data_IF_899235986545
#
_entry.id   IF_899235986545
#
_cell.length_a   1.000
_cell.length_b   1.000
_cell.length_c   1.000
_cell.angle_alpha   90.00
_cell.angle_beta   90.00
_cell.angle_gamma   90.00
#
_symmetry.space_group_name_H-M   'P 1'
#
loop_
_entity.id
_entity.type
_entity.pdbx_description
1 polymer ?
#
# COMPACT_ATOMS: atom_id res chain seq x y z
N UNK A 1 37.38 -85.49 -2.74
CA UNK A 1 36.57 -86.69 -2.00
C UNK A 1 37.27 -86.43 -0.56
N UNK A 2 36.22 -85.81 0.35
CA UNK A 2 35.67 -86.49 1.53
C UNK A 2 36.51 -86.63 2.75
N UNK A 3 36.58 -86.72 3.93
CA UNK A 3 35.26 -86.41 4.48
C UNK A 3 34.92 -86.15 5.59
N UNK A 4 34.37 -85.10 6.24
CA UNK A 4 33.70 -84.94 7.95
C UNK A 4 34.31 -84.62 9.03
N UNK A 5 33.65 -83.46 9.87
CA UNK A 5 33.01 -83.40 11.13
C UNK A 5 33.69 -83.14 12.46
N UNK A 6 33.06 -82.63 13.46
CA UNK A 6 33.01 -82.28 14.71
C UNK A 6 34.04 -81.17 15.58
N UNK A 7 33.50 -80.55 16.26
CA UNK A 7 32.05 -80.09 17.01
C UNK A 7 32.37 -78.83 17.73
N UNK A 8 30.80 -78.29 18.37
CA UNK A 8 30.75 -77.51 19.66
C UNK A 8 31.45 -77.02 21.18
N UNK A 9 31.25 -76.49 22.12
CA UNK A 9 30.36 -74.96 22.18
C UNK A 9 30.80 -73.73 22.09
N UNK A 10 30.17 -72.54 22.48
CA UNK A 10 29.03 -72.45 23.08
C UNK A 10 29.23 -71.26 23.99
N UNK A 11 28.58 -69.95 23.49
CA UNK A 11 27.15 -69.45 24.37
C UNK A 11 26.78 -68.62 26.00
N UNK A 12 27.67 -68.26 26.27
CA UNK A 12 26.78 -67.22 27.25
C UNK A 12 27.39 -65.65 27.41
N UNK A 13 26.34 -64.99 26.31
CA UNK A 13 26.42 -63.15 26.45
C UNK A 13 25.68 -62.71 26.13
N UNK A 14 24.15 -63.16 25.48
CA UNK A 14 23.16 -63.01 25.04
C UNK A 14 22.14 -61.95 26.52
N UNK A 15 22.10 -62.35 27.23
CA UNK A 15 21.27 -62.46 28.06
C UNK A 15 21.13 -61.51 29.19
N UNK A 16 22.28 -61.10 29.62
CA UNK A 16 22.50 -59.79 30.57
C UNK A 16 22.52 -58.38 29.16
N UNK A 17 23.11 -58.32 28.37
CA UNK A 17 22.72 -57.31 27.04
C UNK A 17 21.05 -57.05 27.02
N UNK A 18 20.47 -57.85 27.32
CA UNK A 18 18.92 -57.49 26.28
C UNK A 18 18.58 -57.34 28.03
N UNK A 19 18.48 -57.82 28.68
CA UNK A 19 17.97 -57.19 30.08
C UNK A 19 18.66 -55.79 30.43
N UNK A 20 19.37 -55.17 30.56
CA UNK A 20 19.66 -54.07 30.08
C UNK A 20 19.06 -52.92 29.54
N UNK A 21 19.12 -53.17 28.11
CA UNK A 21 18.50 -52.74 27.10
C UNK A 21 16.72 -52.71 27.58
N UNK A 22 16.05 -53.71 28.10
CA UNK A 22 14.74 -53.77 28.64
C UNK A 22 15.00 -52.73 29.53
N UNK A 23 15.66 -52.55 30.70
CA UNK A 23 15.08 -51.96 31.60
C UNK A 23 15.78 -50.14 31.27
N UNK A 24 16.79 -50.11 30.40
CA UNK A 24 17.03 -48.60 29.94
C UNK A 24 15.47 -48.41 28.87
N UNK A 25 14.71 -49.34 28.34
CA UNK A 25 13.72 -48.55 27.51
C UNK A 25 12.18 -48.95 28.51
N UNK A 26 12.45 -49.19 29.77
CA UNK A 26 11.40 -48.79 30.80
C UNK A 26 11.73 -47.76 31.36
N UNK A 27 13.06 -47.01 31.74
CA UNK A 27 13.18 -46.08 32.75
C UNK A 27 12.74 -44.81 31.91
N UNK A 28 13.00 -45.40 30.20
CA UNK A 28 12.79 -44.48 28.85
C UNK A 28 11.41 -43.79 28.96
N UNK A 29 10.52 -44.83 28.84
CA UNK A 29 9.31 -44.94 28.78
C UNK A 29 8.61 -44.46 29.81
N UNK A 30 9.21 -44.57 31.59
CA UNK A 30 8.33 -44.05 32.39
C UNK A 30 8.29 -42.23 32.76
N UNK A 31 9.91 -42.21 32.03
CA UNK A 31 10.67 -40.38 32.11
C UNK A 31 9.57 -40.17 30.94
N UNK A 32 9.36 -40.57 29.53
CA UNK A 32 8.36 -39.97 28.89
C UNK A 32 7.15 -39.77 29.37
N UNK A 33 6.65 -40.94 30.03
CA UNK A 33 5.02 -40.65 30.47
C UNK A 33 5.22 -39.81 31.94
N UNK A 34 6.58 -39.48 32.51
CA UNK A 34 6.42 -38.47 33.56
C UNK A 34 6.61 -36.88 32.84
N UNK A 35 7.25 -36.77 31.84
CA UNK A 35 6.86 -35.64 30.94
C UNK A 35 5.56 -35.00 30.85
N UNK A 36 4.83 -36.49 29.83
CA UNK A 36 3.80 -35.81 29.42
C UNK A 36 2.99 -35.33 30.75
N UNK A 37 3.08 -36.39 31.65
CA UNK A 37 2.09 -35.33 32.71
C UNK A 37 2.76 -34.11 33.21
N UNK A 38 3.86 -34.04 33.44
CA UNK A 38 4.03 -32.42 33.50
C UNK A 38 4.01 -31.32 32.35
N UNK A 39 3.83 -32.16 31.73
CA UNK A 39 3.39 -30.99 30.09
C UNK A 39 1.27 -30.02 30.99
N UNK A 40 1.65 -28.75 30.91
CA UNK A 40 -0.01 -28.26 30.83
C UNK A 40 -0.87 -28.70 29.70
N UNK A 41 -1.47 -29.91 30.25
CA UNK A 41 -2.40 -30.11 29.30
C UNK A 41 -3.45 -28.67 28.52
N UNK A 42 -2.69 -28.82 27.13
CA UNK A 42 -3.88 -27.76 26.45
C UNK A 42 -5.46 -28.25 26.34
N UNK A 43 -6.09 -27.42 27.08
CA UNK A 43 -7.21 -27.67 26.76
C UNK A 43 -7.81 -26.93 25.52
N UNK A 44 -8.31 -27.48 24.68
CA UNK A 44 -9.15 -27.57 23.40
C UNK A 44 -9.73 -26.22 23.25
N UNK A 45 -9.59 -25.61 24.01
CA UNK A 45 -9.87 -24.07 23.96
C UNK A 45 -9.99 -23.46 22.56
N UNK A 46 -10.88 -23.95 21.72
CA UNK A 46 -11.62 -23.42 20.28
C UNK A 46 -10.14 -22.83 19.66
N UNK A 47 -9.94 -23.66 18.36
CA UNK A 47 -9.56 -22.71 17.37
C UNK A 47 -10.18 -21.32 17.05
N UNK A 48 -9.39 -20.26 17.35
CA UNK A 48 -9.30 -19.06 16.84
C UNK A 48 -10.33 -18.92 15.57
N UNK A 49 -11.67 -18.95 15.19
CA UNK A 49 -11.97 -19.13 14.30
C UNK A 49 -11.18 -17.25 13.89
N UNK A 50 -10.15 -17.15 13.01
CA UNK A 50 -9.54 -15.95 12.61
C UNK A 50 -10.41 -15.04 11.73
N UNK A 51 -11.89 -15.40 11.84
CA UNK A 51 -13.17 -14.48 11.07
C UNK A 51 -12.25 -13.08 11.53
N UNK A 52 -12.13 -12.35 11.11
CA UNK A 52 -11.40 -10.66 11.61
C UNK A 52 -12.96 -10.23 11.86
N UNK A 53 -12.47 -9.84 13.63
CA UNK A 53 -13.82 -9.23 14.58
C UNK A 53 -14.18 -7.56 13.62
N UNK A 54 -15.63 -7.67 13.13
CA UNK A 54 -15.70 -6.12 12.69
C UNK A 54 -15.12 -5.04 13.83
N UNK A 55 -14.19 -4.29 13.57
CA UNK A 55 -13.67 -3.24 14.65
C UNK A 55 -14.74 -2.31 14.49
N UNK A 56 -15.39 -1.86 15.78
CA UNK A 56 -16.78 -1.39 15.34
C UNK A 56 -15.73 0.17 14.70
N UNK A 57 -16.81 1.01 14.08
CA UNK A 57 -16.16 2.12 13.91
C UNK A 57 -16.53 3.47 14.20
N UNK A 58 -15.28 3.44 15.03
CA UNK A 58 -14.53 5.04 15.44
C UNK A 58 -12.98 5.28 15.60
N UNK A 59 -12.67 4.59 14.64
CA UNK A 59 -11.31 5.03 14.09
C UNK A 59 -11.20 6.92 13.59
N UNK A 60 -10.72 7.61 14.58
CA UNK A 60 -11.18 9.34 14.73
C UNK A 60 -9.99 8.90 12.85
N UNK A 61 -11.04 10.38 12.40
CA UNK A 61 -10.44 10.56 11.01
C UNK A 61 -9.58 11.72 11.34
N UNK A 62 -9.28 12.36 12.70
CA UNK A 62 -8.27 12.70 12.98
C UNK A 62 -6.79 12.00 13.55
N UNK A 63 -5.86 11.92 12.58
CA UNK A 63 -4.52 10.76 12.11
C UNK A 63 -4.54 9.76 11.70
N UNK A 64 -5.88 9.55 10.29
CA UNK A 64 -6.15 8.65 9.46
C UNK A 64 -6.27 9.13 7.73
N UNK A 65 -6.26 8.51 7.42
CA UNK A 65 -6.22 8.88 5.59
C UNK A 65 -6.90 8.54 4.68
N UNK A 66 -7.53 8.59 3.57
CA UNK A 66 -8.86 8.33 2.68
C UNK A 66 -7.82 7.67 1.63
N UNK A 67 -7.60 6.54 0.93
CA UNK A 67 -7.31 5.99 -0.31
C UNK A 67 -7.97 6.71 -1.03
N UNK A 68 -7.70 6.97 -2.61
CA UNK A 68 -8.61 7.54 -3.97
C UNK A 68 -7.35 6.74 -4.74
N UNK A 69 -8.28 5.56 -5.66
CA UNK A 69 -7.75 5.24 -6.45
C UNK A 69 -8.70 4.93 -7.26
N UNK A 70 -8.47 5.21 -9.13
CA UNK A 70 -9.18 5.01 -10.38
C UNK A 70 -8.42 4.21 -10.78
N UNK A 71 -9.51 3.44 -11.46
CA UNK A 71 -9.60 2.41 -12.21
C UNK A 71 -9.97 2.53 -13.58
N UNK A 72 -9.84 1.70 -13.95
CA UNK A 72 -10.17 1.27 -15.92
C UNK A 72 -9.27 0.21 -16.42
N UNK A 73 -10.59 -0.66 -16.94
CA UNK A 73 -10.25 -1.92 -17.66
C UNK A 73 -9.08 -3.28 -16.76
N UNK A 74 -9.10 -2.82 -15.32
CA UNK A 74 -8.11 -3.59 -14.34
C UNK A 74 -8.44 -4.14 -13.48
N UNK A 75 -9.58 -4.64 -13.33
CA UNK A 75 -10.63 -4.76 -12.55
C UNK A 75 -10.17 -6.09 -11.57
N UNK A 76 -9.56 -6.98 -12.01
CA UNK A 76 -8.68 -8.23 -11.18
C UNK A 76 -7.39 -7.42 -10.40
N UNK A 77 -6.49 -6.42 -10.82
CA UNK A 77 -5.77 -5.90 -10.46
C UNK A 77 -6.15 -4.98 -9.23
N UNK A 78 -7.19 -4.13 -9.40
CA UNK A 78 -8.13 -3.44 -8.99
C UNK A 78 -7.66 -4.22 -7.39
N UNK A 79 -8.92 -5.42 -7.02
CA UNK A 79 -8.92 -6.54 -6.33
C UNK A 79 -8.01 -6.82 -5.27
N UNK A 80 -6.49 -7.15 -6.22
CA UNK A 80 -5.33 -7.64 -5.65
C UNK A 80 -4.60 -6.62 -4.77
N UNK A 81 -4.47 -5.24 -5.45
CA UNK A 81 -4.49 -4.05 -4.68
C UNK A 81 -5.13 -3.53 -3.26
N UNK A 82 -6.41 -3.83 -3.44
CA UNK A 82 -7.55 -3.41 -2.16
C UNK A 82 -7.35 -4.43 -1.02
N UNK A 83 -7.08 -5.44 -1.47
CA UNK A 83 -6.74 -7.04 -0.62
C UNK A 83 -5.43 -6.31 0.47
N UNK A 84 -4.40 -5.77 -0.52
CA UNK A 84 -3.33 -5.06 0.43
C UNK A 84 -3.16 -3.61 0.95
N UNK A 85 -4.38 -3.15 0.52
CA UNK A 85 -4.55 -1.39 0.46
C UNK A 85 -5.62 -1.59 2.04
N UNK A 86 -6.42 -2.41 2.15
CA UNK A 86 -7.66 -2.65 3.35
C UNK A 86 -6.72 -2.65 4.54
N UNK A 87 -5.14 -3.69 4.50
CA UNK A 87 -4.85 -3.75 6.03
C UNK A 87 -3.81 -2.77 6.47
N UNK A 88 -3.65 -1.30 5.44
CA UNK A 88 -2.56 -0.34 5.99
C UNK A 88 -2.94 0.11 7.24
N UNK A 89 -1.89 0.53 8.34
CA UNK A 89 -2.34 1.10 9.15
C UNK A 89 -2.53 2.64 8.81
N UNK A 90 -3.58 2.93 10.28
CA UNK A 90 -4.37 4.67 9.29
C UNK A 90 -5.09 4.68 8.33
N UNK A 91 -5.06 3.77 7.75
CA UNK A 91 -6.43 3.88 6.54
C UNK A 91 -7.32 3.69 6.96
N UNK A 92 -8.16 5.15 6.72
CA UNK A 92 -10.13 5.40 7.10
C UNK A 92 -10.83 4.45 6.34
N UNK A 93 -10.68 4.57 4.57
CA UNK A 93 -12.02 4.57 3.76
C UNK A 93 -10.79 4.61 2.83
N UNK A 94 -11.83 3.55 1.65
CA UNK A 94 -11.31 3.78 -0.03
C UNK A 94 -12.51 4.11 -0.36
N UNK A 95 -12.32 4.90 -1.79
CA UNK A 95 -12.81 5.42 -2.98
C UNK A 95 -12.36 4.94 -4.23
N UNK A 96 -12.91 3.89 -4.48
CA UNK A 96 -12.93 3.33 -5.92
C UNK A 96 -13.50 4.43 -7.04
N UNK A 97 -12.65 5.78 -7.74
CA UNK A 97 -13.19 6.16 -8.92
C UNK A 97 -13.57 4.97 -10.49
N UNK A 98 -14.56 4.81 -10.64
CA UNK A 98 -14.64 3.76 -11.21
C UNK A 98 -15.15 4.21 -12.75
N UNK A 99 -14.39 4.01 -13.79
CA UNK A 99 -14.40 4.99 -14.94
C UNK A 99 -14.64 3.69 -16.13
N UNK A 100 -14.82 2.56 -15.51
CA UNK A 100 -15.47 1.51 -16.75
C UNK A 100 -16.92 1.28 -16.95
N UNK A 101 -17.32 2.59 -17.94
CA UNK A 101 -18.41 2.99 -18.13
C UNK A 101 -19.53 1.42 -18.64
N UNK A 102 -20.89 1.22 -17.68
CA UNK A 102 -21.65 0.69 -18.25
C UNK A 102 -20.89 -0.43 -17.56
N UNK A 103 -20.09 -1.08 -17.56
CA UNK A 103 -19.56 -2.55 -16.86
C UNK A 103 -20.20 -2.02 -15.07
N UNK A 104 -20.68 -3.20 -14.57
CA UNK A 104 -20.80 -3.69 -13.14
C UNK A 104 -19.71 -3.63 -12.09
N UNK A 105 -19.62 -2.56 -10.92
CA UNK A 105 -18.88 -2.71 -10.00
C UNK A 105 -18.61 -4.00 -9.16
N UNK A 106 -16.91 -4.40 -8.66
CA UNK A 106 -17.28 -5.43 -8.19
C UNK A 106 -17.75 -5.51 -7.02
N UNK A 107 -18.86 -5.01 -6.03
CA UNK A 107 -18.80 -4.77 -4.86
C UNK A 107 -19.61 -6.27 -4.57
N UNK A 108 -20.52 -6.59 -5.18
CA UNK A 108 -21.35 -7.75 -4.44
C UNK A 108 -20.14 -8.82 -4.27
N UNK A 109 -19.29 -8.66 -5.22
CA UNK A 109 -17.81 -9.99 -4.94
C UNK A 109 -16.97 -9.44 -3.92
N UNK A 110 -16.84 -8.03 -3.97
CA UNK A 110 -16.12 -7.44 -2.47
C UNK A 110 -16.40 -7.63 -1.38
N UNK A 111 -18.02 -7.40 -1.26
CA UNK A 111 -18.78 -7.66 -0.22
C UNK A 111 -18.82 -9.11 0.28
N UNK A 112 -18.81 -10.59 -0.55
CA UNK A 112 -18.54 -11.74 0.14
C UNK A 112 -17.80 -12.12 0.32
N UNK A 113 -16.29 -11.49 -0.10
CA UNK A 113 -15.04 -12.07 0.68
C UNK A 113 -14.95 -11.06 2.03
N UNK A 114 -15.68 -10.44 2.92
CA UNK A 114 -15.94 -9.33 4.09
C UNK A 114 -15.37 -10.74 5.33
N UNK A 115 -14.92 -10.49 6.61
CA UNK A 115 -15.73 -8.66 6.88
C UNK A 115 -13.78 -8.09 6.32
N UNK A 116 -14.01 -6.55 5.98
CA UNK A 116 -12.91 -5.74 5.13
C UNK A 116 -12.78 -4.89 6.74
N UNK A 117 -11.68 -4.55 6.76
CA UNK A 117 -10.57 -3.56 7.70
C UNK A 117 -11.41 -2.28 7.45
N UNK A 118 -11.50 -1.71 6.68
CA UNK A 118 -11.91 -0.74 6.57
C UNK A 118 -13.47 -0.42 5.34
N UNK A 119 -14.16 0.15 4.98
CA UNK A 119 -15.08 0.50 3.89
C UNK A 119 -14.38 0.98 2.69
N UNK A 120 -15.02 0.44 1.43
CA UNK A 120 -14.76 0.72 0.20
C UNK A 120 -15.84 1.08 -0.22
N UNK A 121 -15.78 2.41 -0.96
CA UNK A 121 -16.74 3.16 -1.51
C UNK A 121 -17.09 3.05 -3.32
N UNK A 122 -17.55 2.43 -4.08
CA UNK A 122 -17.65 2.53 -5.49
C UNK A 122 -18.05 3.67 -5.94
N UNK A 123 -17.28 4.27 -6.99
CA UNK A 123 -17.76 5.85 -7.49
C UNK A 123 -17.56 5.35 -8.82
N UNK A 124 -18.97 5.17 -9.25
CA UNK A 124 -19.42 5.05 -10.66
C UNK A 124 -19.34 6.63 -11.55
N UNK A 125 -18.49 6.88 -12.29
CA UNK A 125 -18.32 7.23 -13.35
C UNK A 125 -19.49 7.48 -14.76
N UNK A 126 -19.89 8.72 -14.67
CA UNK A 126 -20.76 8.75 -16.37
C UNK A 126 -19.54 8.66 -17.91
N UNK A 127 -18.34 9.10 -17.47
CA UNK A 127 -17.41 9.58 -18.58
C UNK A 127 -15.86 9.23 -18.07
N UNK A 128 -15.07 8.42 -19.01
CA UNK A 128 -14.11 8.10 -18.59
C UNK A 128 -13.26 9.50 -18.66
N UNK A 129 -12.52 10.13 -17.45
CA UNK A 129 -11.87 11.01 -17.68
C UNK A 129 -10.79 11.01 -16.52
N UNK A 130 -9.44 11.55 -16.81
CA UNK A 130 -8.63 11.36 -16.17
C UNK A 130 -9.07 12.10 -14.21
N UNK A 131 -9.34 13.08 -14.91
CA UNK A 131 -9.73 14.00 -13.51
C UNK A 131 -11.22 14.01 -12.79
N UNK A 132 -11.33 12.64 -12.94
CA UNK A 132 -12.59 11.94 -12.20
C UNK A 132 -12.26 11.58 -10.72
N UNK A 133 -10.77 11.60 -10.02
CA UNK A 133 -10.13 11.34 -9.10
C UNK A 133 -9.72 12.50 -8.39
N UNK A 134 -9.78 13.82 -9.27
CA UNK A 134 -9.81 15.38 -8.78
C UNK A 134 -11.26 15.57 -8.00
N UNK A 135 -12.36 14.98 -8.18
CA UNK A 135 -13.74 15.24 -7.57
C UNK A 135 -13.65 15.58 -5.84
N UNK A 136 -14.67 16.35 -5.79
CA UNK A 136 -14.94 16.70 -4.14
C UNK A 136 -15.84 15.30 -3.80
N UNK A 137 -15.29 14.60 -2.94
CA UNK A 137 -15.99 13.51 -2.59
C UNK A 137 -16.96 13.54 -1.69
N UNK A 138 -18.31 13.18 -1.51
CA UNK A 138 -19.14 13.51 0.25
C UNK A 138 -18.55 12.34 1.17
N UNK A 139 -17.86 11.82 0.85
CA UNK A 139 -17.93 10.58 1.80
C UNK A 139 -15.76 10.51 2.23
N UNK A 140 -15.05 11.83 1.93
CA UNK A 140 -13.98 12.18 2.39
C UNK A 140 -14.08 12.84 3.71
N UNK A 141 -14.02 12.04 4.51
CA UNK A 141 -13.65 12.36 5.82
C UNK A 141 -12.44 13.09 6.25
N UNK A 142 -11.25 12.58 6.31
CA UNK A 142 -10.05 12.38 6.02
C UNK A 142 -9.35 13.80 5.59
N UNK A 143 -8.13 14.49 6.47
CA UNK A 143 -7.57 15.44 6.31
C UNK A 143 -6.46 15.40 5.00
N UNK A 144 -5.80 13.93 5.36
CA UNK A 144 -5.00 13.61 4.36
C UNK A 144 -5.98 12.58 3.25
N UNK A 145 -5.35 12.69 1.78
CA UNK A 145 -5.92 12.27 0.50
C UNK A 145 -4.35 11.21 -0.03
N UNK A 146 -4.30 10.18 0.15
CA UNK A 146 -3.42 8.93 -0.73
C UNK A 146 -4.02 9.02 -1.91
N UNK A 147 -3.91 9.06 -2.79
CA UNK A 147 -4.01 9.04 -4.31
C UNK A 147 -3.18 7.97 -5.11
N UNK A 148 -3.58 7.08 -5.45
CA UNK A 148 -2.93 5.82 -6.03
C UNK A 148 -3.71 5.35 -7.48
N UNK A 149 -2.77 5.00 -8.16
CA UNK A 149 -2.96 4.22 -9.72
C UNK A 149 -3.26 2.77 -9.49
N UNK A 150 -3.90 2.15 -10.54
CA UNK A 150 -4.68 1.06 -9.69
C UNK A 150 -3.29 -0.14 -10.31
N UNK A 151 -2.12 0.28 -10.56
CA UNK A 151 -1.08 -0.59 -11.43
C UNK A 151 0.29 -0.70 -10.73
N UNK A 152 -0.33 -0.03 -9.27
CA UNK A 152 1.26 0.19 -8.47
C UNK A 152 1.14 -0.23 -7.31
N UNK A 153 1.61 -0.97 -6.35
CA UNK A 153 2.14 -1.90 -5.29
C UNK A 153 3.30 -1.08 -4.53
N UNK A 154 2.55 -0.49 -3.54
CA UNK A 154 3.60 0.22 -2.33
C UNK A 154 3.64 -0.46 -0.79
N UNK A 155 4.62 -0.76 -0.22
CA UNK A 155 4.71 -1.38 0.62
C UNK A 155 4.16 -0.88 1.64
N UNK A 156 3.30 -1.15 2.77
CA UNK A 156 2.86 -0.58 3.95
C UNK A 156 3.67 0.08 4.99
N UNK A 157 4.71 -0.44 4.79
CA UNK A 157 5.80 0.35 5.87
C UNK A 157 6.48 2.06 4.49
N UNK A 158 6.51 1.71 3.75
CA UNK A 158 6.68 3.05 3.01
C UNK A 158 5.54 4.31 3.19
N UNK A 159 4.19 3.36 2.67
CA UNK A 159 3.13 4.47 3.27
C UNK A 159 2.80 4.86 4.24
N UNK A 160 3.24 3.81 5.23
CA UNK A 160 3.25 4.48 7.03
C UNK A 160 4.48 5.24 7.33
N UNK A 161 5.57 5.18 6.49
CA UNK A 161 6.36 6.03 6.62
C UNK A 161 6.19 7.68 5.98
N UNK A 162 5.79 7.74 4.82
CA UNK A 162 5.31 8.45 4.18
C UNK A 162 4.36 9.28 4.47
N UNK A 163 2.82 8.75 5.42
CA UNK A 163 2.17 9.44 5.86
C UNK A 163 2.53 10.53 6.95
N UNK A 164 3.63 9.58 8.33
CA UNK A 164 4.02 10.17 9.05
C UNK A 164 4.70 11.89 8.40
N UNK A 165 5.83 11.72 7.64
CA UNK A 165 5.92 12.99 7.09
C UNK A 165 5.39 13.67 6.35
N UNK A 166 3.88 14.01 5.84
CA UNK A 166 3.16 14.17 5.78
C UNK A 166 2.53 15.04 7.29
N UNK A 167 2.10 14.00 7.62
CA UNK A 167 1.45 14.36 9.41
C UNK A 167 2.59 15.82 9.71
N UNK A 168 4.03 15.01 9.99
CA UNK A 168 4.75 16.73 10.01
C UNK A 168 5.15 17.74 9.52
N UNK A 169 5.06 17.28 8.20
CA UNK A 169 5.14 18.81 7.19
C UNK A 169 3.53 19.55 7.52
N UNK A 170 2.48 18.92 8.01
CA UNK A 170 1.32 19.51 8.50
C UNK A 170 0.99 19.94 9.85
N UNK A 171 1.83 19.54 10.82
CA UNK A 171 2.04 20.15 11.67
C UNK A 171 3.15 20.75 12.49
N UNK A 172 4.42 20.79 11.86
CA UNK A 172 5.68 21.71 12.33
C UNK A 172 5.16 23.15 11.92
N UNK A 173 4.67 23.67 13.06
CA UNK A 173 4.83 24.87 13.99
C UNK A 173 3.62 25.14 15.49
N UNK A 174 4.37 24.57 16.61
CA UNK A 174 3.18 24.17 17.65
C UNK A 174 4.11 25.62 18.08
N UNK A 175 3.69 26.78 18.04
CA UNK A 175 3.95 28.12 18.44
C UNK A 175 3.47 29.33 17.70
N UNK A 176 2.05 29.41 17.91
CA UNK A 176 1.30 30.76 17.29
C UNK A 176 1.09 30.80 15.66
N UNK A 177 1.74 29.82 15.12
CA UNK A 177 1.72 29.66 13.43
C UNK A 177 1.75 28.69 13.08
N UNK A 178 0.55 27.46 13.03
CA UNK A 178 0.77 26.66 12.20
C UNK A 178 0.46 26.91 10.85
N UNK A 179 1.56 27.56 10.10
CA UNK A 179 1.47 27.77 8.62
C UNK A 179 1.06 26.55 7.73
N UNK A 180 -0.03 26.73 7.45
CA UNK A 180 -0.42 25.08 6.55
C UNK A 180 0.05 25.26 5.02
N UNK A 181 1.28 24.32 5.59
CA UNK A 181 2.48 24.17 5.09
C UNK A 181 1.61 22.63 3.95
N UNK A 182 1.32 22.74 3.05
CA UNK A 182 0.38 21.79 2.51
C UNK A 182 1.10 21.10 1.30
N UNK A 183 1.92 21.00 1.44
CA UNK A 183 2.91 20.30 0.38
C UNK A 183 2.45 18.89 -0.01
N UNK A 184 2.05 18.13 -1.10
CA UNK A 184 2.52 16.77 -2.14
C UNK A 184 3.26 16.53 -1.17
N UNK A 185 3.13 15.34 -0.44
CA UNK A 185 4.80 14.01 -0.04
C UNK A 185 4.85 13.19 -1.02
N UNK A 186 5.97 13.29 -2.01
CA UNK A 186 5.71 12.37 -3.32
C UNK A 186 6.64 11.20 -3.04
N UNK A 187 5.97 9.90 -3.55
CA UNK A 187 7.08 8.65 -3.29
C UNK A 187 7.64 8.55 -4.83
N UNK A 188 7.61 9.02 -6.09
CA UNK A 188 8.17 9.51 -6.99
C UNK A 188 7.73 10.66 -7.47
N UNK A 189 8.51 11.63 -8.33
CA UNK A 189 8.59 12.46 -9.15
C UNK A 189 6.57 12.87 -9.38
N UNK A 190 6.30 12.15 -9.35
CA UNK A 190 4.62 12.56 -9.96
C UNK A 190 3.68 11.96 -9.18
N UNK A 191 2.21 12.36 -9.22
CA UNK A 191 0.97 12.98 -8.16
C UNK A 191 0.80 11.05 -8.22
N UNK A 192 1.32 9.98 -8.99
CA UNK A 192 0.30 8.97 -8.97
C UNK A 192 0.71 8.03 -8.03
N UNK A 193 1.54 8.65 -6.79
CA UNK A 193 1.20 8.13 -5.77
C UNK A 193 1.77 9.19 -4.67
N UNK A 194 0.77 9.65 -4.31
CA UNK A 194 1.21 10.63 -3.22
C UNK A 194 -0.17 11.24 -2.21
N UNK A 195 0.99 11.49 -0.45
CA UNK A 195 -0.09 12.03 0.30
C UNK A 195 -0.33 13.67 0.01
N UNK A 196 -1.36 13.82 0.06
CA UNK A 196 -1.64 15.53 0.20
C UNK A 196 -3.09 15.69 1.14
N UNK A 197 -3.23 17.43 1.40
CA UNK A 197 -4.75 17.75 1.82
C UNK A 197 -5.89 17.91 0.87
N UNK A 198 -6.78 17.26 1.78
CA UNK A 198 -7.83 17.14 0.78
C UNK A 198 -8.88 18.16 0.11
N UNK A 199 -8.71 19.58 0.85
CA UNK A 199 -8.86 20.76 0.39
C UNK A 199 -8.18 21.20 -0.81
N UNK A 200 -7.41 20.27 -1.46
CA UNK A 200 -6.99 20.63 -2.54
C UNK A 200 -8.06 19.89 -4.06
N UNK A 201 -8.40 18.71 -3.44
CA UNK A 201 -9.83 18.50 -4.79
C UNK A 201 -10.41 19.63 -4.39
N UNK A 202 -10.74 20.52 -3.46
CA UNK A 202 -11.77 21.33 -3.60
C UNK A 202 -11.44 22.58 -4.26
N UNK A 203 -9.53 22.99 -4.16
CA UNK A 203 -9.54 24.24 -4.87
C UNK A 203 -9.01 23.48 -6.05
N UNK A 204 -8.68 22.56 -6.97
CA UNK A 204 -9.15 21.69 -7.83
C UNK A 204 -10.45 22.18 -8.29
N UNK A 205 -11.52 22.26 -8.07
CA UNK A 205 -12.87 22.21 -8.21
C UNK A 205 -12.56 24.41 -9.32
N UNK A 206 -11.83 24.60 -8.43
CA UNK A 206 -11.89 26.48 -8.58
C UNK A 206 -11.04 26.75 -9.55
N UNK A 207 -10.26 25.78 -10.49
CA UNK A 207 -9.02 26.07 -11.42
C UNK A 207 -10.04 26.84 -12.50
N UNK A 208 -9.31 27.46 -13.46
CA UNK A 208 -9.96 27.82 -14.57
C UNK A 208 -10.81 27.11 -15.50
N UNK A 209 -11.39 26.87 -16.43
CA UNK A 209 -12.45 25.70 -17.30
C UNK A 209 -11.09 25.68 -18.55
N UNK A 210 -10.08 26.22 -18.51
CA UNK A 210 -8.71 26.21 -19.86
C UNK A 210 -8.07 24.95 -19.11
N UNK A 211 -7.98 24.86 -17.92
CA UNK A 211 -7.35 24.03 -17.15
C UNK A 211 -7.93 22.22 -17.45
N UNK A 212 -9.21 22.66 -17.21
CA UNK A 212 -10.41 21.33 -17.31
C UNK A 212 -10.30 20.84 -18.81
N UNK A 213 -10.46 21.41 -19.40
CA UNK A 213 -10.56 21.81 -21.37
C UNK A 213 -9.08 20.68 -21.39
N UNK A 214 -7.78 21.22 -21.14
CA UNK A 214 -6.89 21.15 -21.19
C UNK A 214 -6.51 19.30 -20.72
N UNK A 215 -7.17 18.90 -19.16
CA UNK A 215 -6.45 17.70 -19.13
C UNK A 215 -7.26 16.49 -19.93
N UNK A 216 -9.20 17.41 -20.30
CA UNK A 216 -9.76 16.48 -21.33
C UNK A 216 -9.46 16.11 -22.17
N UNK A 217 -8.84 17.07 -23.06
CA UNK A 217 -8.06 16.52 -24.49
C UNK A 217 -6.86 16.12 -24.52
N UNK A 218 -6.24 16.20 -23.47
CA UNK A 218 -4.89 15.11 -23.53
C UNK A 218 -5.09 13.88 -22.55
N UNK A 219 -6.35 13.73 -21.89
CA UNK A 219 -6.61 12.76 -21.13
C UNK A 219 -4.90 12.23 -20.45
N UNK A 220 -4.48 13.61 -19.57
CA UNK A 220 -2.69 13.12 -19.28
C UNK A 220 -3.22 15.00 -18.56
N UNK A 221 -2.01 14.86 -17.58
CA UNK A 221 -1.24 16.10 -17.00
C UNK A 221 -2.37 16.98 -15.42
N UNK A 222 -3.58 16.06 -15.25
CA UNK A 222 -3.83 15.93 -14.57
C UNK A 222 -3.04 16.30 -12.74
N UNK A 223 -2.06 15.25 -12.85
CA UNK A 223 -1.23 15.36 -12.12
C UNK A 223 -0.29 16.80 -11.98
N UNK A 224 0.15 17.02 -13.24
CA UNK A 224 1.32 18.24 -13.20
C UNK A 224 0.17 19.80 -13.52
N UNK A 225 -1.33 19.55 -13.42
CA UNK A 225 -1.82 20.98 -12.74
C UNK A 225 -2.22 21.29 -11.27
N UNK A 226 -2.71 19.69 -10.81
CA UNK A 226 -2.33 19.94 -9.43
C UNK A 226 -1.15 20.23 -8.96
N UNK A 227 0.24 19.84 -9.57
CA UNK A 227 1.26 20.20 -8.55
C UNK A 227 1.68 21.75 -9.10
N UNK A 228 0.81 22.66 -10.19
CA UNK A 228 0.90 23.71 -10.44
C UNK A 228 0.25 24.47 -9.27
N UNK A 229 -1.16 23.93 -9.33
CA UNK A 229 -1.95 24.70 -7.98
C UNK A 229 -1.34 24.69 -6.73
N UNK A 230 -0.62 23.55 -6.60
CA UNK A 230 -0.04 23.35 -4.90
C UNK A 230 1.03 24.17 -4.98
N UNK A 231 2.03 24.36 -5.88
CA UNK A 231 2.92 25.59 -6.25
C UNK A 231 2.53 26.81 -6.70
N UNK A 232 1.52 26.77 -6.86
CA UNK A 232 1.09 28.48 -6.72
C UNK A 232 0.27 28.90 -5.30
N UNK A 233 -0.49 28.16 -4.80
CA UNK A 233 -1.16 28.00 -3.18
C UNK A 233 -0.39 28.41 -2.45
N UNK A 234 1.16 27.42 -2.26
CA UNK A 234 2.23 27.63 -1.73
C UNK A 234 2.66 28.61 -1.47
N UNK A 235 3.13 28.88 -2.50
CA UNK A 235 4.68 30.01 -3.39
C UNK A 235 5.83 28.95 -2.77
N UNK A 236 5.45 27.30 -2.43
CA UNK A 236 6.46 26.87 -1.90
C UNK A 236 7.04 25.41 -3.37
N UNK A 237 7.91 24.90 -3.29
CA UNK A 237 7.84 23.70 -3.87
C UNK A 237 7.04 22.88 -3.73
N UNK A 238 6.29 22.20 -4.88
CA UNK A 238 4.94 21.66 -4.60
C UNK A 238 4.68 20.64 -3.92
N UNK A 239 6.21 19.65 -3.50
CA UNK A 239 5.98 18.27 -3.24
C UNK A 239 7.58 18.29 -2.34
N UNK A 240 7.77 17.24 -1.41
CA UNK A 240 8.83 16.21 -1.20
C UNK A 240 8.90 15.05 -1.22
N UNK A 241 9.83 14.67 -2.18
CA UNK A 241 10.12 13.53 -2.55
C UNK A 241 10.68 12.77 -1.13
N UNK A 242 9.81 11.73 -0.92
CA UNK A 242 10.03 10.25 -0.19
C UNK A 242 10.23 9.25 -0.78
N UNK A 243 11.97 8.61 -1.02
CA UNK A 243 12.61 7.20 -1.15
C UNK A 243 11.84 5.78 -0.68
N UNK A 244 11.03 5.49 -1.50
CA UNK A 244 9.99 4.05 -1.21
C UNK A 244 11.37 2.95 -0.98
N UNK A 245 11.19 2.20 -0.70
CA UNK A 245 12.17 1.02 -0.28
C UNK A 245 11.57 -0.18 -1.15
N UNK A 246 10.10 -0.97 -1.09
CA UNK A 246 9.51 -1.74 -2.38
C UNK A 246 8.24 -0.76 -2.62
N UNK A 247 8.25 -0.61 -3.78
CA UNK A 247 7.69 -0.30 -4.58
C UNK A 247 7.59 -1.38 -6.17
N UNK A 248 6.32 -1.57 -6.44
CA UNK A 248 6.40 -2.45 -7.65
C UNK A 248 5.21 -1.75 -8.72
N UNK A 249 5.40 -2.02 -9.74
CA UNK A 249 4.37 -1.75 -10.84
C UNK A 249 3.97 -3.16 -11.11
N UNK A 250 2.78 -2.87 -11.32
CA UNK A 250 1.76 -4.63 -11.49
C UNK A 250 1.24 -4.60 -12.99
N UNK A 251 1.44 -3.51 -13.44
CA UNK A 251 1.11 -3.64 -14.95
C UNK A 251 0.85 -4.56 -16.31
N UNK A 252 2.13 -5.29 -15.68
CA UNK A 252 2.06 -6.59 -16.30
C UNK A 252 1.39 -7.81 -15.76
N UNK A 253 0.99 -7.43 -14.58
CA UNK A 253 -0.31 -9.01 -13.54
C UNK A 253 -1.45 -8.57 -14.80
N UNK A 254 -2.02 -7.78 -15.11
CA UNK A 254 -3.78 -7.70 -15.25
C UNK A 254 -3.56 -8.34 -16.66
N UNK A 255 -4.55 -9.22 -16.61
CA UNK A 255 -5.31 -10.27 -17.42
C UNK A 255 -6.14 -9.46 -18.51
N UNK A 256 -6.20 -8.04 -18.38
CA UNK A 256 -7.31 -7.27 -19.89
C UNK A 256 -6.34 -7.18 -20.62
N UNK A 257 -4.98 -7.30 -20.46
CA UNK A 257 -4.33 -6.77 -21.95
C UNK A 257 -3.82 -5.31 -22.22
N UNK A 258 -4.80 -4.62 -21.05
CA UNK A 258 -4.57 -3.17 -20.75
C UNK A 258 -3.07 -2.84 -20.55
N UNK A 259 -2.55 -2.23 -21.43
CA UNK A 259 -1.16 -1.61 -21.47
C UNK A 259 -1.64 -0.14 -20.65
N UNK A 260 -0.51 0.57 -20.06
CA UNK A 260 -0.31 1.37 -19.64
C UNK A 260 -0.04 2.35 -20.22
N UNK A 261 -0.84 3.96 -19.47
CA UNK A 261 -1.50 5.24 -20.55
C UNK A 261 0.33 5.53 -20.99
N UNK A 262 1.61 5.61 -20.46
CA UNK A 262 2.64 5.64 -20.19
C UNK A 262 3.56 4.97 -22.05
N UNK A 263 2.90 3.93 -22.03
CA UNK A 263 3.67 3.43 -23.17
C UNK A 263 3.41 4.23 -24.73
N UNK A 264 2.24 5.32 -24.71
CA UNK A 264 1.97 5.61 -26.27
C UNK A 264 2.95 6.92 -26.17
N UNK A 265 3.21 6.91 -27.47
CA UNK A 265 4.78 7.21 -28.26
C UNK A 265 4.44 9.26 -27.73
N UNK A 266 3.36 9.44 -28.05
CA UNK A 266 2.86 10.95 -27.18
C UNK A 266 3.17 11.42 -26.03
N UNK A 267 2.80 10.27 -25.06
CA UNK A 267 2.68 10.51 -23.50
C UNK A 267 3.67 11.62 -23.22
N UNK A 268 5.41 11.56 -23.00
CA UNK A 268 5.93 12.54 -22.83
C UNK A 268 5.92 13.48 -23.26
N UNK A 269 5.27 14.15 -24.36
CA UNK A 269 5.47 15.10 -25.62
C UNK A 269 4.45 15.49 -24.80
N UNK A 270 2.89 15.74 -24.57
CA UNK A 270 1.96 15.83 -24.07
C UNK A 270 2.34 16.02 -23.24
N UNK A 271 3.38 16.04 -22.09
CA UNK A 271 3.51 16.20 -20.40
C UNK A 271 4.51 17.64 -20.75
N UNK A 272 4.99 17.56 -21.92
CA UNK A 272 5.67 18.60 -22.15
C UNK A 272 4.88 19.99 -22.67
N UNK A 273 3.98 19.54 -23.54
CA UNK A 273 2.89 20.30 -24.29
C UNK A 273 1.61 21.00 -22.65
N UNK A 274 1.44 20.18 -22.37
CA UNK A 274 0.92 20.49 -20.98
C UNK A 274 1.76 21.57 -19.82
N UNK A 275 2.83 21.24 -19.74
CA UNK A 275 3.71 22.16 -19.02
C UNK A 275 3.86 23.65 -19.30
N UNK A 276 3.88 24.09 -20.84
CA UNK A 276 3.69 25.12 -21.58
C UNK A 276 2.01 25.68 -21.57
N UNK A 277 1.38 24.93 -21.90
CA UNK A 277 -0.16 25.13 -21.61
C UNK A 277 -0.48 26.10 -20.58
N UNK A 278 -0.38 25.26 -19.25
CA UNK A 278 -0.50 25.46 -17.64
C UNK A 278 0.54 27.07 -17.32
N UNK A 279 1.59 27.22 -18.09
CA UNK A 279 2.59 28.54 -17.43
C UNK A 279 1.18 29.54 -18.47
N UNK A 280 1.01 29.57 -19.72
CA UNK A 280 0.18 30.26 -20.73
C UNK A 280 -0.74 30.47 -19.65
N UNK A 281 -2.02 29.43 -19.05
CA UNK A 281 -3.28 29.48 -18.39
C UNK A 281 -2.72 30.10 -17.04
N UNK A 282 -2.01 30.19 -16.34
CA UNK A 282 -1.42 30.70 -14.89
C UNK A 282 -0.76 31.82 -14.86
N UNK A 283 -0.50 32.60 -16.23
CA UNK A 283 0.57 34.04 -16.68
C UNK A 283 1.85 33.73 -16.03
N UNK A 284 2.48 32.60 -15.95
CA UNK A 284 3.84 32.43 -15.79
C UNK A 284 4.60 30.72 -14.88
N UNK A 285 5.42 30.90 -14.75
CA UNK A 285 5.53 29.20 -14.17
C UNK A 285 6.10 29.23 -12.40
N UNK A 286 4.61 28.87 -11.62
CA UNK A 286 4.56 28.37 -10.41
C UNK A 286 5.84 27.43 -9.58
N UNK A 287 5.46 26.49 -10.37
CA UNK A 287 6.69 25.24 -10.01
C UNK A 287 7.98 25.86 -10.02
N UNK A 288 8.62 25.50 -8.51
CA UNK A 288 10.32 25.30 -7.71
C UNK A 288 10.56 24.34 -7.69
N UNK A 289 11.97 24.10 -7.90
CA UNK A 289 12.44 23.08 -7.73
C UNK A 289 13.28 22.74 -6.37
N UNK A 290 13.20 21.33 -6.29
CA UNK A 290 13.61 20.82 -4.60
C UNK A 290 14.85 19.41 -4.97
N UNK A 291 15.53 19.77 -4.27
CA UNK A 291 16.59 18.68 -4.08
C UNK A 291 16.51 17.54 -3.24
N UNK A 292 15.56 18.19 -2.12
CA UNK A 292 15.09 17.50 -0.50
C UNK A 292 14.65 15.81 -1.07
N UNK A 293 15.37 14.88 -0.57
CA UNK A 293 14.98 13.29 -0.83
C UNK A 293 14.87 13.02 0.92
N UNK A 294 14.00 12.71 0.81
CA UNK A 294 13.45 11.83 2.44
C UNK A 294 13.78 10.99 2.63
N UNK A 295 14.58 9.82 3.15
CA UNK A 295 14.43 8.61 3.37
C UNK A 295 14.36 8.13 5.03
N UNK A 296 13.74 7.09 5.10
CA UNK A 296 13.18 6.83 6.68
C UNK A 296 15.21 6.44 7.15
N UNK A 297 15.46 7.07 8.42
CA UNK A 297 17.02 6.45 8.95
C UNK A 297 16.88 5.10 10.02
N UNK A 298 17.62 4.36 9.23
CA UNK A 298 17.60 2.87 9.96
C UNK A 298 16.84 1.79 9.35
N UNK A 299 16.27 2.38 8.15
CA UNK A 299 15.62 1.18 7.21
C UNK A 299 15.81 1.37 5.28
N UNK A 300 16.16 0.54 4.69
CA UNK A 300 16.17 -0.61 5.25
C UNK A 300 17.27 -1.76 6.01
N UNK A 301 18.02 -0.94 6.04
CA UNK A 301 19.21 -1.20 6.68
C UNK A 301 19.62 -0.30 7.79
N UNK A 302 19.43 -1.24 8.89
CA UNK A 302 19.87 -0.40 10.12
C UNK A 302 20.90 0.53 10.06
N UNK A 303 21.97 0.42 9.21
CA UNK A 303 23.48 1.65 9.54
C UNK A 303 23.21 2.02 8.25
N UNK A 304 21.72 2.82 7.27
CA UNK A 304 21.58 3.26 5.68
C UNK A 304 22.63 4.61 5.57
N UNK A 305 22.34 5.15 7.10
CA UNK A 305 23.07 6.82 6.86
C UNK A 305 24.75 6.56 6.99
N UNK A 306 25.64 5.43 7.48
CA UNK A 306 27.18 4.83 6.87
C UNK A 306 27.62 4.85 5.72
N UNK A 307 26.48 4.27 4.70
CA UNK A 307 26.16 4.32 3.22
C UNK A 307 26.41 6.40 2.74
N UNK A 308 28.08 6.32 2.38
CA UNK A 308 27.68 7.50 1.30
C UNK A 308 26.76 7.51 0.22
N UNK A 309 26.29 8.32 0.02
CA UNK A 309 25.43 8.56 -1.26
C UNK A 309 26.21 8.40 -2.97
#
# INVERSE_FOLDING_TARGET
RYFHFCKLPGRVMGIRLLRFTSVVILVLLLVAGALTALLPSIKDDKMPNLRREPKTQSQSALGSFTLIMQTYNRTDLLLKLLNHYQAIPHLHKVIVVWNNIGEKVPEEMWNSLGPHPVPVVFKVQTVNRMRNRLQNFPELETKAVLMMDDDTLVSAHDLAFAFSVWQVMFCILASSICELQLRLVVLIRVIVYSFFHSGYLEDFQRQPEAVYALIDETQNCDDIAMNFLVAKHTGKPSGVFVKPVDIRNLEKDTNSGYSGMWHRAEHLLQRSYCVNKLVNIYDGMPLKYSNIMISQFGFPNYANHKNKM
#
